data_IF_611057559474
#
_entry.id   IF_611057559474
#
_cell.length_a   1.000
_cell.length_b   1.000
_cell.length_c   1.000
_cell.angle_alpha   90.00
_cell.angle_beta   90.00
_cell.angle_gamma   90.00
#
_symmetry.space_group_name_H-M   'P 1'
#
loop_
_entity.id
_entity.type
_entity.pdbx_description
1 polymer ?
#
# COMPACT_ATOMS: atom_id res chain seq x y z
N UNK A 1 46.57 48.25 20.15
CA UNK A 1 46.80 47.35 20.57
C UNK A 1 45.33 46.36 20.19
N UNK A 2 45.25 45.88 19.70
CA UNK A 2 43.87 44.53 18.72
C UNK A 2 43.49 43.43 20.06
N UNK A 3 42.35 43.56 20.45
CA UNK A 3 42.47 42.63 21.45
C UNK A 3 41.33 41.64 20.54
N UNK A 4 42.55 39.92 21.14
CA UNK A 4 42.07 38.61 20.28
C UNK A 4 40.34 38.16 20.62
N UNK A 5 39.86 37.72 19.60
CA UNK A 5 38.68 37.30 20.05
C UNK A 5 38.65 35.87 20.14
N UNK A 6 38.18 35.44 21.34
CA UNK A 6 38.17 33.67 21.96
C UNK A 6 37.36 33.04 20.68
N UNK A 7 38.20 31.89 20.64
CA UNK A 7 37.47 31.01 19.56
C UNK A 7 36.61 30.04 20.29
N UNK A 8 35.12 30.13 20.06
CA UNK A 8 34.72 28.68 20.96
C UNK A 8 34.55 27.43 20.47
N UNK A 9 35.17 26.60 21.76
CA UNK A 9 35.44 25.20 21.24
C UNK A 9 33.90 24.62 20.90
N UNK A 10 33.89 24.01 19.64
CA UNK A 10 32.70 23.39 18.94
C UNK A 10 32.70 22.04 19.96
N UNK A 11 31.36 21.75 20.90
CA UNK A 11 31.37 20.16 21.40
C UNK A 11 31.21 19.66 20.45
N UNK A 12 32.16 18.18 20.19
CA UNK A 12 31.92 17.19 19.56
C UNK A 12 30.59 16.74 19.72
N UNK A 13 29.73 16.73 18.58
CA UNK A 13 28.01 16.23 18.55
C UNK A 13 28.47 14.50 18.63
N UNK A 14 27.89 14.10 19.85
CA UNK A 14 27.98 12.53 20.21
C UNK A 14 27.06 12.09 19.27
N UNK A 15 27.52 11.41 18.34
CA UNK A 15 26.45 10.41 17.33
C UNK A 15 25.25 9.78 17.90
N UNK A 16 24.06 10.09 17.26
CA UNK A 16 22.98 9.67 18.05
C UNK A 16 23.01 8.29 17.64
N UNK A 17 23.20 7.30 19.04
CA UNK A 17 23.00 6.32 19.70
C UNK A 17 21.87 5.00 18.98
N UNK A 18 22.19 3.99 17.71
CA UNK A 18 20.82 3.64 17.81
C UNK A 18 20.99 2.73 18.47
N UNK A 19 19.08 3.02 19.26
CA UNK A 19 18.49 1.85 20.21
C UNK A 19 18.62 0.95 18.95
N UNK A 20 19.33 0.28 19.18
CA UNK A 20 19.38 -1.57 19.23
C UNK A 20 18.00 -1.83 20.85
N UNK A 21 16.99 -2.10 19.87
CA UNK A 21 16.42 -3.14 21.26
C UNK A 21 16.83 -4.50 21.27
N UNK A 22 17.29 -5.21 22.33
CA UNK A 22 17.63 -6.24 22.77
C UNK A 22 17.51 -7.40 21.53
N UNK A 23 16.98 -7.53 20.31
CA UNK A 23 16.68 -8.63 19.45
C UNK A 23 16.79 -8.30 18.44
N UNK A 24 17.15 -7.07 17.98
CA UNK A 24 17.95 -6.48 16.62
C UNK A 24 16.61 -6.33 15.87
N UNK A 25 15.44 -6.54 16.13
CA UNK A 25 14.25 -5.76 15.89
C UNK A 25 14.24 -4.48 15.16
N UNK A 26 13.99 -3.86 13.89
CA UNK A 26 13.68 -2.77 13.51
C UNK A 26 12.81 -2.09 13.90
N UNK A 27 12.54 -0.95 14.25
CA UNK A 27 11.42 0.36 14.63
C UNK A 27 11.18 1.31 13.65
N UNK A 28 9.64 0.52 12.96
CA UNK A 28 9.53 1.58 12.03
C UNK A 28 9.06 2.91 12.35
N UNK A 29 8.71 3.64 13.30
CA UNK A 29 7.92 4.29 14.20
C UNK A 29 6.90 4.88 13.56
N UNK A 30 6.79 6.10 12.88
CA UNK A 30 5.31 6.29 12.16
C UNK A 30 5.33 6.66 10.65
N UNK A 31 4.17 6.44 10.07
CA UNK A 31 3.91 6.50 8.48
C UNK A 31 4.10 8.14 8.28
N UNK A 32 4.87 7.45 6.78
CA UNK A 32 5.65 9.41 6.37
C UNK A 32 3.83 10.37 5.91
N UNK A 33 4.52 11.68 6.58
CA UNK A 33 3.67 13.08 6.03
C UNK A 33 3.61 13.19 4.69
N UNK A 34 2.58 13.55 3.81
CA UNK A 34 3.12 13.79 2.03
C UNK A 34 2.05 14.90 2.25
N UNK A 35 2.69 15.94 2.09
CA UNK A 35 2.02 16.97 0.96
C UNK A 35 1.58 16.62 -0.04
N UNK A 36 0.36 17.35 -0.39
CA UNK A 36 -0.61 16.60 -0.84
C UNK A 36 -0.23 16.53 -2.31
N UNK A 37 0.15 15.38 -2.68
CA UNK A 37 0.50 15.12 -4.35
C UNK A 37 -0.17 13.98 -5.01
N UNK A 38 -1.58 13.90 -4.00
CA UNK A 38 -2.90 13.18 -4.60
C UNK A 38 -3.54 14.42 -5.60
N UNK A 39 -2.82 15.74 -5.50
CA UNK A 39 -3.65 16.58 -6.56
C UNK A 39 -2.61 16.62 -7.86
N UNK A 40 -2.03 16.65 -7.64
CA UNK A 40 -0.64 16.11 -8.84
C UNK A 40 -1.01 14.71 -9.26
N UNK A 41 -0.87 14.02 -9.14
CA UNK A 41 -1.32 12.60 -9.64
C UNK A 41 -2.88 12.89 -10.29
N UNK A 42 -4.08 13.15 -9.44
CA UNK A 42 -5.04 13.44 -10.48
C UNK A 42 -5.24 14.30 -11.55
N UNK A 43 -4.39 15.55 -11.38
CA UNK A 43 -4.40 16.34 -12.74
C UNK A 43 -3.23 15.92 -13.63
N UNK A 44 -1.85 15.06 -13.51
CA UNK A 44 -1.06 14.83 -14.50
C UNK A 44 -1.09 12.89 -14.68
N UNK A 45 -1.43 12.35 -14.60
CA UNK A 45 -1.45 10.43 -13.98
C UNK A 45 -2.10 10.12 -14.82
N UNK A 46 -1.61 9.11 -16.47
CA UNK A 46 -2.26 8.47 -17.27
C UNK A 46 -3.50 7.89 -16.70
N UNK A 47 -4.61 8.23 -16.84
CA UNK A 47 -6.16 6.98 -16.68
C UNK A 47 -5.69 5.82 -16.18
N UNK A 48 -4.62 4.80 -16.93
CA UNK A 48 -4.80 3.41 -16.57
C UNK A 48 -3.93 3.39 -15.83
N UNK A 49 -2.55 4.11 -14.83
CA UNK A 49 -2.04 4.56 -13.86
C UNK A 49 -2.63 4.81 -13.03
N UNK A 50 -4.06 5.83 -12.91
CA UNK A 50 -4.51 6.48 -11.89
C UNK A 50 -5.30 5.69 -10.79
N UNK A 51 -6.14 4.45 -11.72
CA UNK A 51 -6.29 3.25 -10.55
C UNK A 51 -5.00 2.47 -9.75
N UNK A 52 -3.82 2.58 -9.86
CA UNK A 52 -2.77 1.40 -9.30
C UNK A 52 -2.35 2.37 -8.70
N UNK A 53 -1.60 3.49 -8.98
CA UNK A 53 -0.85 4.43 -7.74
C UNK A 53 -1.90 5.27 -6.66
N UNK A 54 -2.64 6.05 -7.10
CA UNK A 54 -3.96 6.43 -6.41
C UNK A 54 -4.51 5.90 -5.22
N UNK A 55 -5.06 4.64 -5.12
CA UNK A 55 -5.34 3.94 -3.91
C UNK A 55 -3.90 3.83 -2.58
N UNK A 56 -3.25 3.35 -3.02
CA UNK A 56 -1.94 3.60 -1.87
C UNK A 56 -2.01 5.00 -1.44
N UNK A 57 -1.24 5.44 -2.33
CA UNK A 57 -1.50 7.56 -1.70
C UNK A 57 -2.70 7.66 -1.10
N UNK A 58 -3.70 8.04 -1.25
CA UNK A 58 -4.49 8.01 -0.62
C UNK A 58 -4.62 7.25 0.60
N UNK A 59 -4.49 5.61 0.73
CA UNK A 59 -4.87 5.28 2.21
C UNK A 59 -3.52 5.83 2.75
N UNK A 60 -2.53 5.98 2.24
CA UNK A 60 -0.88 6.68 3.56
C UNK A 60 -1.37 7.68 3.95
N UNK A 61 -2.35 8.74 3.12
CA UNK A 61 -2.85 10.16 3.54
C UNK A 61 -3.79 9.69 4.40
N UNK A 62 -5.30 8.97 4.58
CA UNK A 62 -5.67 9.20 5.37
C UNK A 62 -4.87 8.10 6.83
N UNK A 63 -3.92 7.28 6.69
CA UNK A 63 -3.04 6.62 7.85
C UNK A 63 -1.89 7.50 8.27
N UNK A 64 -1.90 9.31 7.70
CA UNK A 64 -0.86 9.84 8.17
C UNK A 64 -1.05 10.00 9.87
N UNK A 65 0.48 9.62 10.59
CA UNK A 65 0.51 9.81 11.78
C UNK A 65 0.54 8.97 12.57
N UNK A 66 -0.06 7.70 11.89
CA UNK A 66 -0.23 6.73 12.63
C UNK A 66 0.92 5.96 12.36
N UNK A 67 1.24 4.77 13.90
CA UNK A 67 2.19 4.18 14.01
C UNK A 67 2.83 3.16 12.42
N UNK A 68 3.87 2.84 12.30
CA UNK A 68 4.20 1.87 11.22
C UNK A 68 4.31 0.70 12.09
N UNK A 69 4.46 -0.67 11.03
CA UNK A 69 4.14 -1.99 10.73
C UNK A 69 2.75 -2.28 10.97
N UNK A 70 2.12 -1.31 9.46
CA UNK A 70 0.65 -1.38 9.64
C UNK A 70 0.90 -2.39 8.06
N UNK A 71 1.54 -3.07 7.41
CA UNK A 71 1.80 -3.53 6.31
C UNK A 71 0.99 -4.37 5.65
N UNK A 72 0.75 -5.17 6.78
CA UNK A 72 -0.66 -6.27 6.65
C UNK A 72 -1.75 -5.67 6.49
N UNK A 73 -2.55 -4.93 7.36
CA UNK A 73 -3.87 -3.76 7.15
C UNK A 73 -3.68 -2.84 6.22
N UNK A 74 -2.63 -2.45 5.51
CA UNK A 74 -2.82 -2.17 4.18
C UNK A 74 -2.83 -2.80 3.48
N UNK A 75 -2.17 -3.42 2.97
CA UNK A 75 -2.45 -4.52 2.08
C UNK A 75 -3.86 -5.10 1.91
N UNK A 76 -4.19 -5.66 3.40
CA UNK A 76 -5.64 -6.15 2.73
C UNK A 76 -7.14 -5.26 2.96
N UNK A 77 -6.27 -4.00 3.53
CA UNK A 77 -7.09 -2.77 2.78
C UNK A 77 -7.57 -2.31 1.28
N UNK A 78 -6.14 -2.30 0.91
CA UNK A 78 -6.06 -2.18 -0.30
C UNK A 78 -6.64 -3.51 -1.35
N UNK A 79 -6.59 -4.90 -1.01
CA UNK A 79 -7.06 -5.81 -1.65
C UNK A 79 -8.48 -5.64 -1.80
N UNK A 80 -8.94 -5.31 -0.92
CA UNK A 80 -10.57 -5.13 -1.01
C UNK A 80 -10.59 -3.58 -1.98
N UNK A 81 -9.87 -3.05 -1.81
CA UNK A 81 -9.99 -1.15 -2.82
C UNK A 81 -10.09 -1.96 -4.02
N UNK A 82 -8.49 -2.76 -4.55
CA UNK A 82 -8.70 -3.00 -5.65
C UNK A 82 -9.76 -3.76 -6.50
N UNK A 83 -10.58 -4.58 -5.48
CA UNK A 83 -11.51 -5.68 -5.93
C UNK A 83 -12.57 -5.16 -6.21
N UNK A 84 -12.87 -3.85 -5.44
CA UNK A 84 -13.90 -2.76 -6.23
C UNK A 84 -13.77 -2.57 -7.96
N UNK A 85 -12.62 -2.02 -8.24
CA UNK A 85 -12.35 -1.35 -9.83
C UNK A 85 -12.23 -2.53 -10.21
N UNK A 86 -12.84 -4.26 -10.05
CA UNK A 86 -12.00 -4.94 -11.09
C UNK A 86 -10.98 -5.70 -11.24
N UNK A 87 -9.69 -5.41 -9.86
CA UNK A 87 -8.59 -5.58 -10.44
C UNK A 87 -8.11 -6.50 -9.33
N UNK A 88 -7.67 -7.84 -9.98
CA UNK A 88 -7.08 -9.07 -8.67
C UNK A 88 -5.95 -8.63 -8.12
N UNK A 89 -5.93 -8.59 -6.68
CA UNK A 89 -4.83 -8.21 -5.98
C UNK A 89 -4.92 -9.82 -4.81
N UNK A 90 -3.43 -9.88 -4.27
CA UNK A 90 -3.08 -10.62 -3.66
C UNK A 90 -1.78 -10.29 -2.43
N UNK A 91 -2.10 -10.54 -1.15
CA UNK A 91 -1.12 -10.33 -0.29
C UNK A 91 0.05 -11.05 -0.58
N UNK A 92 1.13 -10.82 -0.67
CA UNK A 92 2.86 -12.06 -0.92
C UNK A 92 3.59 -11.42 0.27
N UNK A 93 3.86 -12.14 1.26
CA UNK A 93 5.35 -11.93 2.34
C UNK A 93 6.21 -12.20 1.37
N UNK A 94 7.10 -10.95 1.91
CA UNK A 94 8.34 -10.54 1.44
C UNK A 94 9.70 -10.37 2.51
N UNK A 95 10.67 -10.29 2.14
CA UNK A 95 11.86 -10.02 2.59
C UNK A 95 12.12 -8.56 1.77
N UNK A 96 12.82 -8.12 2.88
CA UNK A 96 13.35 -6.03 2.50
C UNK A 96 14.22 -6.05 2.17
N UNK A 97 14.85 -5.71 1.45
CA UNK A 97 16.46 -5.07 1.72
C UNK A 97 16.78 -3.48 0.72
N UNK A 98 17.60 -2.54 1.38
CA UNK A 98 17.59 -1.80 0.09
C UNK A 98 19.03 -1.29 -0.19
N UNK A 99 19.40 -1.20 -1.17
CA UNK A 99 20.59 -0.80 -1.96
C UNK A 99 20.85 0.68 -2.03
N UNK A 100 22.14 1.54 -1.83
CA UNK A 100 22.67 2.45 -2.05
C UNK A 100 23.16 2.73 -2.84
N UNK A 101 23.06 3.73 -3.31
CA UNK A 101 24.38 4.12 -4.97
C UNK A 101 25.44 3.70 -4.22
N UNK A 102 26.34 3.87 -3.09
CA UNK A 102 27.43 3.52 -2.74
C UNK A 102 27.48 1.59 -3.04
N UNK A 103 26.36 1.31 -3.17
CA UNK A 103 26.15 -0.41 -3.74
C UNK A 103 25.85 -0.94 -2.09
N UNK A 104 26.15 -0.24 -0.80
CA UNK A 104 25.73 -1.15 0.17
C UNK A 104 24.16 -1.31 0.67
N UNK A 105 24.30 -2.79 0.82
CA UNK A 105 22.69 -3.87 1.05
C UNK A 105 22.47 -3.45 2.57
N UNK A 106 21.45 -2.74 3.26
CA UNK A 106 20.42 -2.75 4.40
C UNK A 106 19.42 -3.41 4.61
N UNK A 107 19.43 -4.81 5.08
CA UNK A 107 18.34 -5.51 5.39
C UNK A 107 17.23 -4.86 6.06
N UNK A 108 15.79 -4.72 5.96
CA UNK A 108 14.65 -4.25 6.68
C UNK A 108 13.63 -5.27 7.16
N UNK A 109 13.56 -5.87 6.48
CA UNK A 109 13.14 -7.08 6.70
C UNK A 109 13.20 -8.74 6.61
N UNK A 110 12.78 -9.40 7.22
CA UNK A 110 12.91 -11.19 7.48
C UNK A 110 12.83 -11.64 5.88
N UNK A 111 13.29 -13.04 5.56
CA UNK A 111 13.33 -13.45 4.59
C UNK A 111 12.08 -14.56 5.09
N UNK A 112 12.60 -15.09 6.39
CA UNK A 112 11.80 -16.14 7.59
C UNK A 112 10.53 -15.29 8.50
N UNK A 113 9.63 -14.85 7.81
CA UNK A 113 8.50 -14.21 8.71
C UNK A 113 7.39 -14.78 9.20
N UNK A 114 7.28 -14.43 10.53
CA UNK A 114 6.64 -14.66 11.59
C UNK A 114 5.48 -13.75 12.30
N UNK A 115 4.55 -14.96 13.25
CA UNK A 115 3.73 -14.21 14.11
C UNK A 115 4.27 -14.03 15.56
N UNK A 116 4.90 -13.05 15.71
CA UNK A 116 5.22 -12.95 17.30
C UNK A 116 3.66 -12.87 18.15
N UNK A 117 3.45 -13.60 19.28
CA UNK A 117 2.13 -13.60 20.22
C UNK A 117 1.01 -13.54 18.85
N UNK A 118 1.02 -14.16 18.10
CA UNK A 118 -0.04 -14.59 17.00
C UNK A 118 -0.59 -12.97 16.50
N UNK A 119 0.16 -11.84 16.93
CA UNK A 119 -0.48 -10.50 17.05
C UNK A 119 0.36 -9.82 16.39
N UNK A 120 1.94 -9.59 16.48
CA UNK A 120 2.51 -8.68 15.88
C UNK A 120 3.45 -9.68 14.72
N UNK A 121 3.43 -9.26 12.98
CA UNK A 121 3.88 -9.63 12.24
C UNK A 121 5.20 -9.30 12.42
N UNK A 122 6.30 -9.80 11.79
CA UNK A 122 7.83 -9.98 12.10
C UNK A 122 8.20 -10.55 10.04
N UNK A 123 8.19 -8.74 9.36
CA UNK A 123 8.24 -9.26 8.07
C UNK A 123 7.53 -8.11 7.29
N UNK A 124 7.66 -8.19 5.91
CA UNK A 124 6.59 -7.45 5.16
C UNK A 124 5.90 -7.87 4.66
N UNK A 125 4.67 -6.80 4.20
CA UNK A 125 3.78 -7.75 3.01
C UNK A 125 3.26 -6.03 1.81
N UNK A 126 3.50 -7.13 1.19
CA UNK A 126 3.12 -6.42 -0.65
C UNK A 126 2.04 -6.81 -1.20
N UNK A 127 0.95 -5.97 -1.83
CA UNK A 127 0.54 -6.55 -2.86
C UNK A 127 0.99 -6.79 -4.39
N UNK A 128 0.42 -7.83 -5.13
CA UNK A 128 0.81 -8.52 -6.25
C UNK A 128 -0.91 -8.16 -6.71
N UNK A 129 -0.51 -7.56 -8.31
CA UNK A 129 -1.45 -7.48 -9.26
C UNK A 129 -1.68 -8.31 -10.42
N UNK A 130 -1.96 -9.25 -10.04
CA UNK A 130 -1.41 -11.11 -10.99
C UNK A 130 -1.71 -10.45 -12.69
N UNK A 131 -2.76 -10.27 -12.98
CA UNK A 131 -3.68 -9.32 -14.57
C UNK A 131 -2.41 -8.51 -14.71
N UNK A 132 -2.12 -7.46 -14.09
CA UNK A 132 -1.36 -6.47 -14.73
C UNK A 132 0.27 -6.19 -14.57
N UNK A 133 1.02 -7.41 -14.03
CA UNK A 133 1.85 -7.58 -13.61
C UNK A 133 2.77 -6.09 -12.59
N UNK A 134 1.64 -6.14 -11.70
CA UNK A 134 2.53 -5.29 -10.58
C UNK A 134 2.66 -5.90 -9.39
N UNK A 135 3.20 -5.09 -8.33
CA UNK A 135 3.19 -5.23 -7.28
C UNK A 135 3.38 -3.65 -7.05
N UNK A 136 2.82 -3.83 -5.13
CA UNK A 136 2.26 -2.11 -4.93
C UNK A 136 3.00 -2.42 -3.17
N UNK A 137 3.40 -1.62 -2.83
CA UNK A 137 4.16 -1.46 -1.36
C UNK A 137 3.88 0.06 -0.86
N UNK A 138 2.61 -0.26 -0.31
CA UNK A 138 1.69 0.96 0.76
C UNK A 138 2.36 1.34 1.78
N UNK A 139 3.47 0.85 2.42
CA UNK A 139 3.91 0.64 3.24
C UNK A 139 5.79 1.20 3.23
N UNK A 140 5.90 1.50 2.12
CA UNK A 140 7.72 0.83 1.84
C UNK A 140 8.47 2.13 2.89
N UNK A 141 7.76 3.35 2.99
CA UNK A 141 8.37 4.02 3.33
C UNK A 141 8.44 4.32 5.37
N UNK A 142 7.70 3.16 5.47
CA UNK A 142 8.47 2.69 6.90
C UNK A 142 9.66 2.78 6.95
N UNK A 143 10.79 2.32 5.80
CA UNK A 143 12.01 2.34 5.93
C UNK A 143 12.25 4.02 5.87
N UNK A 144 13.44 3.96 6.53
CA UNK A 144 13.84 5.47 6.79
C UNK A 144 14.78 6.35 5.75
N UNK A 145 15.58 5.34 5.22
CA UNK A 145 16.44 5.69 3.71
C UNK A 145 15.38 6.02 2.64
N UNK A 146 13.78 5.10 2.43
CA UNK A 146 13.40 5.26 1.80
C UNK A 146 12.19 6.86 1.81
N UNK A 147 11.77 7.03 3.24
CA UNK A 147 11.35 7.73 3.47
C UNK A 147 11.26 9.17 3.27
N UNK A 148 12.93 9.06 3.48
CA UNK A 148 13.73 10.69 3.14
C UNK A 148 13.71 10.82 1.74
N UNK A 149 13.51 10.21 0.93
CA UNK A 149 12.90 10.50 -0.45
C UNK A 149 11.63 10.87 -0.85
N UNK A 150 10.77 10.88 0.27
CA UNK A 150 9.50 11.60 0.18
C UNK A 150 8.55 11.44 -0.97
N UNK A 151 9.16 10.00 -1.67
CA UNK A 151 8.19 9.82 -2.72
C UNK A 151 6.63 8.39 -2.82
N UNK A 152 6.67 8.34 -1.77
CA UNK A 152 4.89 8.17 -1.60
C UNK A 152 4.91 6.32 -1.32
N UNK A 153 3.70 5.49 -1.30
CA UNK A 153 3.91 4.68 -2.12
C UNK A 153 4.84 3.79 -2.76
N UNK A 154 5.24 2.29 -2.73
CA UNK A 154 6.14 2.46 -4.46
C UNK A 154 4.98 1.38 -5.31
N UNK A 155 4.74 1.55 -6.60
CA UNK A 155 4.24 0.49 -7.67
C UNK A 155 5.37 0.12 -8.18
N UNK A 156 5.44 -1.32 -8.83
CA UNK A 156 6.73 -1.87 -9.19
C UNK A 156 5.80 -2.58 -10.50
N UNK A 157 6.91 -3.26 -11.59
CA UNK A 157 6.83 -4.16 -12.38
C UNK A 157 7.31 -5.75 -11.35
N UNK A 158 6.40 -6.96 -11.85
CA UNK A 158 7.19 -8.19 -11.33
C UNK A 158 7.75 -9.04 -12.77
N UNK A 159 8.45 -9.64 -12.77
CA UNK A 159 8.48 -10.86 -13.44
C UNK A 159 6.84 -11.78 -13.54
N UNK A 160 6.37 -11.90 -15.02
CA UNK A 160 5.49 -12.84 -15.14
C UNK A 160 5.38 -14.20 -14.28
N UNK A 161 6.45 -14.37 -14.13
CA UNK A 161 6.06 -15.84 -13.22
C UNK A 161 5.74 -15.53 -11.21
N UNK A 162 6.43 -14.06 -11.11
CA UNK A 162 5.54 -14.03 -9.81
C UNK A 162 4.47 -13.30 -9.92
N UNK A 163 3.90 -13.09 -11.07
CA UNK A 163 2.15 -12.70 -10.99
C UNK A 163 1.51 -13.55 -11.17
N UNK A 164 1.90 -14.60 -12.26
CA UNK A 164 1.29 -15.81 -11.97
C UNK A 164 1.28 -16.69 -10.53
N UNK A 165 1.98 -16.82 -10.29
CA UNK A 165 2.02 -17.73 -8.77
C UNK A 165 1.69 -17.17 -7.32
N UNK A 166 1.68 -15.78 -7.64
CA UNK A 166 1.83 -14.85 -6.43
C UNK A 166 3.10 -15.33 -5.60
N UNK A 167 4.07 -16.06 -5.74
CA UNK A 167 5.15 -16.04 -5.14
C UNK A 167 6.60 -15.80 -5.92
N UNK A 168 7.34 -14.96 -4.76
CA UNK A 168 9.21 -15.16 -5.13
C UNK A 168 9.40 -16.92 -5.69
N UNK A 169 9.93 -16.98 -6.84
CA UNK A 169 10.48 -18.10 -6.59
C UNK A 169 12.23 -17.98 -5.73
N UNK A 170 13.49 -18.12 -6.74
CA UNK A 170 14.45 -17.76 -6.25
C UNK A 170 15.14 -16.30 -6.52
N UNK A 171 14.07 -15.85 -7.28
CA UNK A 171 14.60 -14.17 -8.07
C UNK A 171 14.36 -12.98 -7.01
N UNK A 172 15.14 -11.70 -7.00
CA UNK A 172 14.60 -10.82 -6.27
C UNK A 172 14.12 -9.82 -6.91
N UNK A 173 13.57 -9.00 -6.81
CA UNK A 173 12.37 -8.29 -7.73
C UNK A 173 13.06 -6.68 -6.94
N UNK A 174 14.67 -6.03 -7.97
CA UNK A 174 14.41 -5.35 -7.47
C UNK A 174 13.75 -3.96 -8.45
N UNK A 175 13.58 -2.90 -7.36
CA UNK A 175 12.68 -1.66 -7.84
C UNK A 175 13.59 -0.36 -7.61
N UNK A 176 14.11 0.33 -8.98
CA UNK A 176 14.98 1.65 -8.71
C UNK A 176 13.98 2.12 -8.11
N UNK A 177 14.28 3.25 -7.03
CA UNK A 177 13.72 4.44 -6.33
C UNK A 177 14.64 5.87 -6.46
N UNK A 178 14.98 6.90 -7.05
CA UNK A 178 15.82 7.91 -6.95
C UNK A 178 17.07 7.00 -6.75
N UNK A 179 18.40 7.65 -5.60
CA UNK A 179 19.60 6.76 -5.52
C UNK A 179 19.55 5.66 -4.98
N UNK A 180 18.43 4.80 -5.00
CA UNK A 180 17.80 3.71 -3.94
C UNK A 180 17.85 2.36 -5.27
N UNK A 181 18.29 1.14 -4.74
CA UNK A 181 17.66 0.21 -5.28
C UNK A 181 16.55 -0.53 -4.34
N UNK A 182 15.14 -0.54 -4.17
CA UNK A 182 14.43 -1.28 -3.29
C UNK A 182 14.51 -2.71 -3.51
N UNK A 183 15.48 -4.04 -2.55
CA UNK A 183 15.22 -4.83 -3.37
C UNK A 183 14.11 -6.30 -2.23
N UNK A 184 12.87 -6.35 -3.22
CA UNK A 184 12.29 -7.45 -2.76
C UNK A 184 12.46 -8.73 -2.63
N UNK A 185 12.99 -9.59 -1.71
CA UNK A 185 13.30 -10.88 -1.36
C UNK A 185 13.00 -12.16 -1.36
N UNK A 186 12.80 -12.94 -1.90
CA UNK A 186 11.84 -14.30 -1.57
C UNK A 186 11.74 -14.70 -0.16
N UNK A 187 10.79 -15.19 0.63
CA UNK A 187 10.60 -15.93 1.99
C UNK A 187 11.01 -17.45 1.52
N UNK A 188 11.65 -17.58 2.75
CA UNK A 188 11.84 -19.30 3.02
C UNK A 188 10.61 -20.10 2.45
N UNK A 189 10.41 -20.87 1.70
CA UNK A 189 9.50 -21.79 1.49
C UNK A 189 8.47 -22.05 2.37
N UNK A 190 9.01 -22.61 3.62
CA UNK A 190 8.14 -22.97 4.87
C UNK A 190 7.02 -21.31 5.53
N UNK A 191 8.15 -20.35 4.74
CA UNK A 191 7.08 -19.34 5.27
C UNK A 191 5.90 -19.20 4.54
N UNK A 192 6.12 -19.40 3.40
CA UNK A 192 4.94 -18.68 2.35
C UNK A 192 3.99 -18.57 2.78
N UNK A 193 3.18 -19.32 3.51
CA UNK A 193 1.79 -19.36 3.90
C UNK A 193 1.37 -18.82 5.19
N UNK A 194 2.59 -17.86 5.24
CA UNK A 194 2.45 -16.96 7.05
C UNK A 194 0.96 -16.30 7.08
N UNK A 195 0.84 -15.79 5.81
CA UNK A 195 -0.27 -15.54 6.08
C UNK A 195 -1.87 -15.38 5.99
N UNK A 196 -1.09 -16.92 5.32
CA UNK A 196 -2.68 -17.34 4.99
C UNK A 196 -3.37 -18.30 6.22
N UNK A 197 -4.58 -17.66 6.95
CA UNK A 197 -5.53 -18.00 8.05
C UNK A 197 -4.70 -17.16 9.35
N UNK A 198 -3.72 -16.60 9.28
CA UNK A 198 -3.50 -16.14 10.43
C UNK A 198 -4.79 -14.79 11.31
N UNK A 199 -4.76 -15.30 12.64
CA UNK A 199 -5.76 -14.60 13.17
C UNK A 199 -6.02 -13.06 13.12
N UNK A 200 -5.32 -12.40 13.06
CA UNK A 200 -5.59 -11.05 13.00
C UNK A 200 -5.64 -10.54 11.91
N UNK A 201 -5.48 -11.14 10.76
CA UNK A 201 -6.46 -11.41 9.09
C UNK A 201 -7.64 -11.53 9.24
N UNK A 202 -8.03 -12.87 9.91
CA UNK A 202 -9.14 -13.32 9.92
C UNK A 202 -10.35 -12.71 10.74
N UNK A 203 -9.85 -12.47 11.94
CA UNK A 203 -10.81 -11.61 13.32
C UNK A 203 -10.62 -9.98 12.40
N UNK A 204 -9.91 -9.47 11.49
CA UNK A 204 -10.20 -8.33 10.86
C UNK A 204 -10.47 -8.21 9.30
N UNK A 205 -11.12 -9.20 8.86
CA UNK A 205 -11.51 -9.65 7.93
C UNK A 205 -12.46 -8.62 7.25
N UNK A 206 -13.80 -8.24 8.60
CA UNK A 206 -15.13 -7.67 7.58
C UNK A 206 -14.33 -6.29 8.28
N UNK A 207 -13.78 -6.14 9.10
CA UNK A 207 -13.17 -4.46 9.20
C UNK A 207 -12.08 -4.07 7.77
N UNK A 208 -11.03 -5.07 7.34
CA UNK A 208 -10.44 -4.42 6.28
C UNK A 208 -11.63 -4.52 5.12
N UNK A 209 -12.72 -5.38 4.70
CA UNK A 209 -13.50 -5.38 3.70
C UNK A 209 -14.11 -3.71 3.07
N UNK A 210 -14.89 -3.63 5.03
CA UNK A 210 -15.56 -1.98 5.01
C UNK A 210 -14.79 -0.78 4.73
N UNK A 211 -13.44 -1.27 5.62
CA UNK A 211 -11.92 -0.44 5.19
C UNK A 211 -11.84 0.08 3.35
N UNK A 212 -11.93 -0.76 3.09
CA UNK A 212 -11.37 -1.11 1.44
C UNK A 212 -12.36 -0.50 0.87
N UNK A 213 -13.96 -1.11 0.98
CA UNK A 213 -15.30 -0.44 0.27
C UNK A 213 -15.05 1.31 0.31
N UNK A 214 -15.03 1.54 1.41
CA UNK A 214 -15.21 3.31 2.19
C UNK A 214 -14.03 4.11 1.37
N UNK A 215 -12.81 3.33 1.19
CA UNK A 215 -11.51 3.89 0.25
C UNK A 215 -11.62 4.19 -0.97
N UNK A 216 -12.36 3.15 -1.70
CA UNK A 216 -12.78 2.65 -3.00
C UNK A 216 -13.80 4.15 -3.37
N UNK A 217 -14.93 4.17 -2.12
CA UNK A 217 -15.89 5.58 -2.80
C UNK A 217 -15.17 6.53 -2.93
N UNK A 218 -13.99 6.86 -1.51
CA UNK A 218 -13.49 7.96 -1.61
C UNK A 218 -12.53 8.10 -3.09
N UNK A 219 -11.98 7.36 -3.38
CA UNK A 219 -11.38 7.47 -4.53
C UNK A 219 -11.90 7.60 -6.06
N UNK A 220 -13.05 7.05 -5.72
CA UNK A 220 -14.21 7.52 -6.86
C UNK A 220 -14.42 8.76 -6.90
N UNK A 221 -15.07 9.55 -5.85
CA UNK A 221 -15.06 10.92 -5.59
C UNK A 221 -14.02 11.59 -6.64
N UNK A 222 -12.84 11.60 -5.86
CA UNK A 222 -11.41 11.82 -6.86
C UNK A 222 -11.84 12.15 -8.16
N UNK A 223 -11.79 10.95 -8.73
CA UNK A 223 -11.82 10.04 -9.87
C UNK A 223 -13.12 10.94 -11.10
N UNK A 224 -14.27 11.09 -10.21
CA UNK A 224 -15.25 11.96 -11.27
C UNK A 224 -14.92 13.76 -11.58
N UNK A 225 -13.79 14.17 -11.00
CA UNK A 225 -13.33 14.99 -11.27
C UNK A 225 -13.12 15.91 -12.81
N UNK A 226 -13.37 16.99 -13.69
CA UNK A 226 -13.29 17.22 -15.15
C UNK A 226 -11.90 16.64 -15.58
N UNK A 227 -12.12 16.10 -16.24
CA UNK A 227 -10.98 15.69 -17.13
C UNK A 227 -10.06 14.14 -16.50
N UNK A 228 -10.90 13.82 -15.31
CA UNK A 228 -9.88 12.70 -14.36
C UNK A 228 -11.10 11.65 -15.22
N UNK A 229 -11.77 11.74 -14.91
CA UNK A 229 -12.96 10.60 -15.42
C UNK A 229 -12.96 9.96 -16.89
N UNK A 230 -12.77 11.42 -17.76
CA UNK A 230 -12.47 10.90 -18.80
C UNK A 230 -11.41 10.33 -19.27
N UNK A 231 -10.28 10.19 -18.82
CA UNK A 231 -8.95 9.54 -19.16
C UNK A 231 -9.18 8.15 -18.44
N UNK A 232 -10.29 8.36 -17.41
CA UNK A 232 -10.02 6.75 -16.95
C UNK A 232 -11.31 6.19 -17.23
N UNK A 233 -12.22 6.15 -18.41
CA UNK A 233 -12.97 6.07 -18.87
C UNK A 233 -12.56 5.51 -19.97
N UNK A 234 -10.97 5.92 -20.34
CA UNK A 234 -10.86 5.11 -21.71
C UNK A 234 -9.55 4.26 -21.51
N UNK A 235 -9.57 3.90 -19.75
CA UNK A 235 -8.42 2.74 -19.02
C UNK A 235 -9.08 1.73 -19.71
N UNK A 236 -8.67 0.34 -19.27
CA UNK A 236 -8.29 -0.97 -19.21
C UNK A 236 -9.68 -1.72 -18.47
N UNK A 237 -10.36 -0.82 -17.36
CA UNK A 237 -10.59 -1.11 -16.13
C UNK A 237 -12.50 -1.08 -16.30
N UNK A 238 -13.33 -2.06 -17.25
CA UNK A 238 -14.62 -2.07 -17.69
C UNK A 238 -15.68 -2.09 -15.90
N UNK A 239 -14.79 -2.57 -15.37
CA UNK A 239 -15.82 -2.40 -14.07
C UNK A 239 -15.46 -1.17 -13.44
N UNK A 240 -14.31 -0.61 -13.25
CA UNK A 240 -14.04 0.88 -12.74
C UNK A 240 -14.88 2.04 -13.06
N UNK A 241 -14.79 1.60 -14.85
CA UNK A 241 -15.77 2.49 -16.25
C UNK A 241 -17.44 2.50 -15.52
N UNK A 242 -17.78 1.12 -15.22
CA UNK A 242 -19.38 0.65 -15.03
C UNK A 242 -19.84 1.35 -13.53
N UNK A 243 -18.68 1.67 -12.54
CA UNK A 243 -19.09 2.71 -11.33
C UNK A 243 -19.05 3.47 -11.41
N UNK A 244 -18.29 4.48 -12.33
CA UNK A 244 -18.38 5.57 -12.96
C UNK A 244 -19.26 5.92 -13.05
N UNK A 245 -19.80 5.96 -14.45
CA UNK A 245 -21.01 5.61 -15.62
C UNK A 245 -22.18 5.19 -14.51
N UNK A 246 -22.54 4.14 -13.50
CA UNK A 246 -23.21 4.36 -12.58
C UNK A 246 -23.65 5.12 -11.69
N UNK A 247 -22.69 5.70 -10.68
CA UNK A 247 -22.57 6.97 -9.85
C UNK A 247 -22.91 8.06 -10.19
N UNK A 248 -22.67 8.73 -11.47
CA UNK A 248 -22.51 9.94 -12.07
C UNK A 248 -21.91 10.54 -10.92
N UNK A 249 -22.95 11.79 -10.89
CA UNK A 249 -22.29 12.54 -9.73
C UNK A 249 -23.03 12.81 -8.42
N UNK A 250 -23.57 11.73 -8.32
CA UNK A 250 -24.26 11.53 -7.06
C UNK A 250 -23.67 11.21 -5.84
N UNK A 251 -23.82 12.13 -4.62
CA UNK A 251 -23.49 12.79 -3.37
C UNK A 251 -22.76 11.56 -3.17
N UNK A 252 -22.00 11.95 -1.85
CA UNK A 252 -21.26 10.65 -1.20
C UNK A 252 -21.27 11.34 0.39
N UNK A 253 -21.34 10.52 1.34
CA UNK A 253 -21.56 11.13 2.80
C UNK A 253 -21.62 9.44 3.43
N UNK A 254 -20.39 9.58 4.75
CA UNK A 254 -20.57 8.93 5.76
C UNK A 254 -21.79 8.64 6.25
N UNK A 255 -21.99 7.32 6.68
CA UNK A 255 -23.68 7.28 7.38
C UNK A 255 -22.87 6.90 9.19
N UNK A 256 -23.58 6.96 10.18
CA UNK A 256 -23.58 6.70 11.39
C UNK A 256 -22.26 5.81 11.57
N UNK A 257 -22.56 4.92 11.12
CA UNK A 257 -21.70 3.74 11.24
C UNK A 257 -20.06 3.73 10.41
N UNK A 258 -20.05 4.82 9.76
CA UNK A 258 -18.96 5.62 8.79
C UNK A 258 -18.63 5.21 7.73
N UNK A 259 -19.60 3.98 7.20
CA UNK A 259 -19.54 3.62 5.74
C UNK A 259 -20.12 4.88 5.06
N UNK A 260 -19.42 4.85 3.79
CA UNK A 260 -19.39 5.62 2.90
C UNK A 260 -20.84 5.24 2.42
N UNK A 261 -21.60 5.76 1.88
CA UNK A 261 -22.95 5.88 1.33
C UNK A 261 -23.12 6.84 -0.29
N UNK A 262 -23.44 6.52 -1.11
CA UNK A 262 -23.84 7.43 -2.34
C UNK A 262 -25.27 7.15 -2.76
N UNK A 263 -25.58 8.40 -3.00
CA UNK A 263 -27.26 8.96 -2.89
C UNK A 263 -27.64 8.88 -4.31
N UNK A 264 -27.96 8.08 -4.61
CA UNK A 264 -28.40 7.62 -6.06
C UNK A 264 -30.16 8.63 -6.28
N UNK A 265 -30.00 8.31 -7.92
CA UNK A 265 -31.42 9.25 -8.04
C UNK A 265 -31.96 8.16 -8.09
N UNK A 266 -33.06 9.01 -7.40
CA UNK A 266 -34.35 7.93 -6.37
C UNK A 266 -34.36 8.34 -4.69
N UNK A 267 -33.39 8.75 -4.42
CA UNK A 267 -33.34 8.75 -3.03
C UNK A 267 -32.84 7.85 -2.24
N UNK A 268 -32.41 6.29 -2.75
CA UNK A 268 -31.62 5.18 -2.21
C UNK A 268 -30.01 6.01 -1.53
N UNK A 269 -30.15 5.62 -0.86
CA UNK A 269 -28.29 5.94 0.05
C UNK A 269 -27.58 4.16 0.09
N UNK A 270 -26.96 3.94 -0.97
CA UNK A 270 -26.90 2.46 -1.06
C UNK A 270 -24.71 2.76 -0.97
N UNK A 271 -23.72 1.39 -0.04
CA UNK A 271 -22.78 1.51 -0.47
C UNK A 271 -22.17 0.70 -1.68
N UNK A 272 -20.88 1.02 -2.03
CA UNK A 272 -20.42 0.47 -3.24
C UNK A 272 -20.00 -0.33 -3.39
N UNK A 273 -20.71 -1.88 -2.87
CA UNK A 273 -20.06 -3.06 -3.37
C UNK A 273 -22.04 -3.73 -2.82
N UNK A 274 -22.90 -2.85 -2.96
CA UNK A 274 -24.35 -3.05 -2.96
C UNK A 274 -24.52 -2.41 -4.56
N UNK A 275 -24.26 -1.90 -5.21
CA UNK A 275 -24.84 -1.26 -6.66
C UNK A 275 -24.46 -2.66 -7.99
N UNK A 276 -25.92 -2.94 -8.16
CA UNK A 276 -26.10 -4.37 -9.14
C UNK A 276 -24.77 -4.05 -10.31
N UNK A 277 -23.57 -3.91 -10.46
CA UNK A 277 -22.91 -4.29 -11.19
C UNK A 277 -22.29 -5.51 -11.92
N UNK A 278 -21.44 -5.66 -12.73
CA UNK A 278 -20.93 -6.77 -13.04
C UNK A 278 -19.79 -6.93 -12.27
N UNK A 279 -19.97 -7.82 -11.69
CA UNK A 279 -18.93 -8.50 -10.04
C UNK A 279 -17.59 -8.49 -10.55
N UNK A 280 -16.63 -7.91 -9.90
CA UNK A 280 -15.14 -7.35 -9.65
C UNK A 280 -15.00 -8.84 -9.14
N UNK A 281 -13.70 -9.51 -9.75
CA UNK A 281 -12.81 -10.42 -8.92
C UNK A 281 -13.04 -10.57 -7.59
N UNK A 282 -13.60 -11.85 -6.83
CA UNK A 282 -13.77 -11.61 -5.27
C UNK A 282 -12.49 -12.20 -4.73
N UNK A 283 -12.38 -11.40 -4.13
CA UNK A 283 -10.93 -10.81 -2.90
C UNK A 283 -10.55 -12.78 -3.38
N UNK A 284 -9.99 -13.63 -3.68
CA UNK A 284 -9.77 -15.12 -3.26
C UNK A 284 -9.91 -15.32 -1.56
N UNK A 285 -10.10 -16.26 -0.92
CA UNK A 285 -10.94 -16.41 0.28
C UNK A 285 -9.62 -17.16 1.02
N UNK A 286 -8.96 -16.29 1.79
CA UNK A 286 -8.09 -17.28 2.92
C UNK A 286 -7.67 -18.46 3.22
N UNK A 287 -9.35 -18.75 2.98
CA UNK A 287 -9.54 -20.57 3.54
C UNK A 287 -9.88 -21.27 2.70
N UNK A 288 -9.57 -21.18 1.29
CA UNK A 288 -9.63 -21.86 0.12
C UNK A 288 -8.47 -23.32 -0.43
N UNK A 289 -7.71 -22.79 0.00
CA UNK A 289 -6.24 -23.65 -0.53
C UNK A 289 -6.32 -25.46 0.27
N UNK A 290 -7.37 -25.82 0.16
CA UNK A 290 -7.02 -27.39 0.83
C UNK A 290 -8.03 -27.74 0.32
N UNK A 291 -7.86 -28.61 -1.55
CA UNK A 291 -8.06 -30.03 -1.41
C UNK A 291 -7.27 -30.49 -2.38
#
# INVERSE_FOLDING_TARGET
MPKSRGRKSKRPSTPAQRRRTAQGLYDPGKLAVHDSKLGMLLERAPGDVLPLVFPPMLWVKLAEGKHANVCVDACATLRHTYAQFGIDAQLMPVGLAVKDGAGRSTGYATTRPYWESGKVYVGHTVLVLPSLGRLVDPTVEQVPAIRKLGMGPLVGRVPAEVAKNVRMGSDIIGVPRGDLIVAYLPVDPDCSDVLDGAPVLVDNAEGHRRAGINLATLILEAFRAPGVVERIRRAPYPRLRALLDAIGDAPMAPDPAHDMRITLAGGAAVRLDELDLPAGPAPRSWLGRWR
#
